data_IF_198591922909
#
_entry.id   IF_198591922909
#
_cell.length_a   1.000
_cell.length_b   1.000
_cell.length_c   1.000
_cell.angle_alpha   90.00
_cell.angle_beta   90.00
_cell.angle_gamma   90.00
#
_symmetry.space_group_name_H-M   'P 1'
#
loop_
_entity.id
_entity.type
_entity.pdbx_description
1 polymer ?
#
# COMPACT_ATOMS: atom_id res chain seq x y z
N UNK A 1 34.32 1.35 -9.43
CA UNK A 1 32.68 2.60 -8.71
C UNK A 1 31.85 1.50 -8.88
N UNK A 2 31.92 0.51 -7.23
CA UNK A 2 31.71 -0.09 -7.02
C UNK A 2 29.99 -0.18 -6.98
N UNK A 3 29.51 -1.28 -7.93
CA UNK A 3 27.40 -1.30 -8.00
C UNK A 3 27.12 -1.07 -6.45
N UNK A 4 27.81 -1.99 -5.34
CA UNK A 4 27.18 -1.44 -3.78
C UNK A 4 26.80 -0.26 -3.60
N UNK A 5 27.88 0.59 -3.94
CA UNK A 5 27.80 1.93 -3.69
C UNK A 5 26.59 2.37 -4.31
N UNK A 6 26.49 2.52 -5.07
CA UNK A 6 25.12 3.04 -5.89
C UNK A 6 24.24 2.71 -5.46
N UNK A 7 23.67 1.02 -5.08
CA UNK A 7 22.71 -0.03 -4.56
C UNK A 7 22.17 0.98 -2.90
N UNK A 8 23.44 0.81 -2.48
CA UNK A 8 23.11 1.35 -0.93
C UNK A 8 22.86 3.48 -1.08
N UNK A 9 22.58 3.97 -1.86
CA UNK A 9 22.63 5.31 -2.26
C UNK A 9 21.14 5.08 -2.74
N UNK A 10 20.50 4.60 -3.32
CA UNK A 10 19.46 4.24 -4.19
C UNK A 10 18.31 4.10 -2.72
N UNK A 11 18.48 3.09 -1.83
CA UNK A 11 17.41 2.80 -0.70
C UNK A 11 17.84 3.90 0.17
N UNK A 12 18.75 4.53 0.52
CA UNK A 12 18.58 5.95 1.27
C UNK A 12 17.50 7.10 0.85
N UNK A 13 17.81 7.34 -0.73
CA UNK A 13 16.77 8.30 -1.06
C UNK A 13 15.67 7.71 -1.02
N UNK A 14 14.88 6.41 -1.60
CA UNK A 14 13.54 6.11 -1.22
C UNK A 14 13.08 6.48 0.15
N UNK A 15 14.19 5.86 1.00
CA UNK A 15 13.56 5.82 2.33
C UNK A 15 12.89 7.64 2.65
N UNK A 16 13.06 8.20 1.97
CA UNK A 16 12.87 9.89 2.36
C UNK A 16 11.25 10.36 1.82
N UNK A 17 10.66 9.00 1.26
CA UNK A 17 9.45 9.42 0.64
C UNK A 17 8.53 8.51 1.28
N UNK A 18 8.57 7.60 2.35
CA UNK A 18 8.19 6.29 3.02
C UNK A 18 7.50 7.40 4.54
N UNK A 19 6.29 7.28 4.50
CA UNK A 19 5.61 7.75 5.59
C UNK A 19 5.09 7.22 6.60
N UNK A 20 4.46 6.18 6.40
CA UNK A 20 3.21 5.07 6.99
C UNK A 20 4.61 4.28 7.18
N UNK A 21 4.41 3.32 8.77
CA UNK A 21 5.10 1.76 9.51
C UNK A 21 4.95 1.31 8.15
N UNK A 22 3.64 0.31 7.19
CA UNK A 22 3.68 -0.28 6.37
C UNK A 22 4.27 0.06 5.32
N UNK A 23 4.68 1.09 4.93
CA UNK A 23 5.73 1.73 3.73
C UNK A 23 6.96 1.41 3.91
N UNK A 24 7.21 1.58 4.87
CA UNK A 24 8.33 0.97 5.97
C UNK A 24 9.38 -0.13 5.81
N UNK A 25 8.02 -1.17 6.29
CA UNK A 25 7.88 -2.56 6.30
C UNK A 25 8.48 -3.17 4.81
N UNK A 26 8.34 -2.61 3.42
CA UNK A 26 8.49 -3.36 2.71
C UNK A 26 9.73 -3.29 1.80
N UNK A 27 10.53 -4.27 1.71
CA UNK A 27 11.99 -3.55 0.85
C UNK A 27 11.96 -3.22 -0.29
N UNK A 28 12.57 -2.31 -0.64
CA UNK A 28 13.20 -1.33 -1.69
C UNK A 28 13.88 -2.20 -2.59
N UNK A 29 14.55 -3.45 -2.51
CA UNK A 29 15.01 -3.76 -3.33
C UNK A 29 14.89 -5.33 -4.30
N UNK A 30 14.18 -4.73 -5.41
CA UNK A 30 13.67 -5.45 -5.73
C UNK A 30 14.23 -6.32 -6.58
N UNK A 31 15.48 -6.90 -6.63
CA UNK A 31 16.24 -7.75 -6.72
C UNK A 31 16.87 -8.73 -5.59
N UNK A 32 15.58 -8.90 -4.60
CA UNK A 32 15.57 -9.81 -3.77
C UNK A 32 15.16 -11.05 -4.45
N UNK A 33 15.82 -12.09 -3.97
CA UNK A 33 15.76 -13.31 -4.77
C UNK A 33 14.46 -14.37 -5.04
N UNK A 34 14.04 -13.85 -3.32
CA UNK A 34 12.97 -14.16 -3.45
C UNK A 34 11.47 -13.79 -3.94
N UNK A 35 11.74 -12.36 -4.65
CA UNK A 35 11.17 -11.87 -5.48
C UNK A 35 11.32 -12.45 -7.16
N UNK A 36 12.59 -13.14 -7.38
CA UNK A 36 12.87 -13.63 -8.31
C UNK A 36 12.14 -14.81 -9.01
N UNK A 37 12.36 -15.50 -7.62
CA UNK A 37 11.41 -17.00 -7.49
C UNK A 37 9.96 -17.04 -7.84
N UNK A 38 9.30 -15.77 -7.11
CA UNK A 38 7.70 -16.12 -7.69
C UNK A 38 7.40 -15.46 -8.67
N UNK A 39 8.72 -15.11 -9.85
CA UNK A 39 8.15 -14.35 -11.07
C UNK A 39 7.57 -14.83 -11.78
N UNK A 40 6.14 -14.64 -12.69
CA UNK A 40 5.94 -15.60 -13.93
C UNK A 40 6.33 -15.25 -15.03
N UNK A 41 6.48 -15.96 -15.89
CA UNK A 41 6.65 -15.13 -17.41
C UNK A 41 5.26 -15.43 -18.15
N UNK A 42 5.29 -14.28 -19.31
CA UNK A 42 3.84 -14.30 -20.16
C UNK A 42 3.09 -15.25 -20.96
N UNK A 43 4.51 -16.07 -20.89
CA UNK A 43 4.21 -17.52 -21.88
C UNK A 43 3.61 -18.62 -21.20
N UNK A 44 4.21 -18.41 -19.84
CA UNK A 44 3.86 -19.49 -18.42
C UNK A 44 2.77 -19.39 -17.97
N UNK A 45 1.89 -18.44 -18.57
CA UNK A 45 0.30 -17.67 -18.02
C UNK A 45 -0.49 -18.73 -18.53
N UNK A 46 -1.51 -19.51 -17.63
CA UNK A 46 -2.41 -19.78 -18.19
C UNK A 46 -3.67 -19.36 -18.13
N UNK A 47 -4.49 -19.44 -19.02
CA UNK A 47 -6.01 -18.22 -19.35
C UNK A 47 -7.11 -18.69 -18.60
N UNK A 48 -7.60 -18.43 -17.54
CA UNK A 48 -8.59 -19.02 -16.62
C UNK A 48 -8.16 -19.34 -15.39
N UNK A 49 -7.03 -19.66 -15.15
CA UNK A 49 -6.23 -19.89 -13.39
C UNK A 49 -6.27 -18.62 -12.44
N UNK A 50 -7.14 -19.20 -11.53
CA UNK A 50 -7.39 -18.04 -10.33
C UNK A 50 -6.36 -18.46 -9.39
N UNK A 51 -5.74 -17.63 -9.11
CA UNK A 51 -4.44 -17.32 -7.60
C UNK A 51 -5.04 -16.81 -6.57
N UNK A 52 -5.00 -17.28 -5.30
CA UNK A 52 -5.25 -16.52 -4.38
C UNK A 52 -3.79 -15.49 -3.91
N UNK A 53 -3.68 -14.32 -3.52
CA UNK A 53 -2.23 -13.70 -3.47
C UNK A 53 -2.49 -14.34 -1.93
N UNK A 54 -1.23 -14.79 -1.51
CA UNK A 54 -0.94 -15.12 -0.20
C UNK A 54 -0.99 -13.86 0.88
N UNK A 55 -0.53 -12.88 0.47
CA UNK A 55 -0.52 -11.35 1.39
C UNK A 55 -1.82 -10.57 1.77
N UNK A 56 -2.01 -10.69 2.68
CA UNK A 56 -2.93 -10.12 4.15
C UNK A 56 -1.95 -8.94 4.39
N UNK A 57 -2.65 -7.46 4.00
CA UNK A 57 -2.59 -5.91 4.80
C UNK A 57 -3.68 -5.26 5.53
N UNK A 58 -3.42 -5.27 6.63
CA UNK A 58 -4.20 -4.34 7.48
C UNK A 58 -3.70 -2.72 6.82
N UNK A 59 -5.12 -1.99 7.09
CA UNK A 59 -4.59 -1.05 6.18
C UNK A 59 -5.52 -0.09 7.69
N UNK A 60 -4.45 1.04 8.26
CA UNK A 60 -4.37 1.79 9.66
C UNK A 60 -4.99 2.96 8.88
N UNK A 61 -5.18 3.86 10.00
CA UNK A 61 -5.41 5.30 9.51
C UNK A 61 -4.30 6.06 8.94
N UNK A 62 -3.29 5.87 9.22
CA UNK A 62 -1.95 6.41 8.97
C UNK A 62 -1.98 6.25 7.01
N UNK A 63 -2.30 4.89 7.25
CA UNK A 63 -2.14 4.45 5.67
C UNK A 63 -3.72 5.48 4.75
N UNK A 64 -4.74 6.01 5.25
CA UNK A 64 -5.57 6.16 4.68
C UNK A 64 -5.06 7.64 4.18
N UNK A 65 -4.97 8.39 5.77
CA UNK A 65 -4.15 9.71 5.31
C UNK A 65 -3.33 10.07 4.42
N UNK A 66 -2.12 9.39 4.28
CA UNK A 66 -0.84 9.48 3.62
C UNK A 66 -1.38 9.17 2.16
N UNK A 67 -2.10 8.39 2.00
CA UNK A 67 -3.28 8.52 0.74
C UNK A 67 -3.71 9.82 0.24
N UNK A 68 -5.08 10.28 0.91
CA UNK A 68 -5.72 11.16 0.83
C UNK A 68 -4.39 12.31 0.60
N UNK A 69 -3.15 12.57 0.71
CA UNK A 69 -2.87 13.76 0.39
C UNK A 69 -2.27 13.84 -1.13
N UNK A 70 -2.08 12.55 -1.30
CA UNK A 70 -1.39 12.00 -2.62
C UNK A 70 -2.16 12.38 -4.07
N UNK A 71 -3.63 12.53 -3.27
CA UNK A 71 -5.33 12.65 -4.33
C UNK A 71 -5.48 14.25 -4.30
N UNK A 72 -5.59 14.94 -5.40
CA UNK A 72 -6.67 16.23 -5.51
C UNK A 72 -7.79 15.76 -5.00
N UNK A 73 -8.03 15.13 -3.81
CA UNK A 73 -9.24 15.86 -3.36
C UNK A 73 -9.56 15.94 -1.58
N UNK A 74 -9.77 16.77 -1.61
CA UNK A 74 -9.69 17.66 0.08
C UNK A 74 -11.14 17.45 0.66
N UNK A 75 -12.02 16.36 0.39
CA UNK A 75 -12.69 15.68 1.29
C UNK A 75 -12.49 15.59 3.13
N UNK A 76 -12.97 16.15 3.83
CA UNK A 76 -12.43 15.57 5.31
C UNK A 76 -12.60 14.40 5.57
N UNK A 77 -13.93 13.74 5.00
CA UNK A 77 -13.86 12.31 5.66
C UNK A 77 -12.74 11.01 5.31
N UNK A 78 -12.23 12.01 4.76
CA UNK A 78 -10.52 10.65 4.52
C UNK A 78 -9.48 11.04 5.46
N UNK A 79 -9.34 12.58 5.99
CA UNK A 79 -8.15 12.82 7.16
C UNK A 79 -8.64 13.28 8.47
N UNK A 80 -9.44 13.62 8.41
CA UNK A 80 -10.46 14.14 10.07
C UNK A 80 -11.18 13.11 10.37
N UNK A 81 -11.05 11.62 11.39
CA UNK A 81 -11.62 10.96 11.92
C UNK A 81 -13.02 11.68 12.87
N UNK A 82 -13.21 13.12 13.24
CA UNK A 82 -14.33 13.82 14.30
C UNK A 82 -15.41 14.17 12.57
N UNK A 83 -14.73 14.68 11.99
CA UNK A 83 -15.61 15.29 10.48
C UNK A 83 -16.71 14.00 9.98
N UNK A 84 -15.90 12.78 9.95
CA UNK A 84 -15.72 11.50 9.31
C UNK A 84 -16.92 10.53 10.55
N UNK A 85 -17.29 10.66 11.57
CA UNK A 85 -18.15 10.74 12.30
C UNK A 85 -19.26 11.18 12.37
N UNK A 86 -18.96 12.88 12.66
CA UNK A 86 -20.17 13.30 12.61
C UNK A 86 -21.18 13.12 10.93
N UNK A 87 -20.45 12.92 10.06
CA UNK A 87 -20.90 12.02 8.56
C UNK A 87 -21.96 11.38 8.85
N UNK A 88 -22.19 10.23 10.21
CA UNK A 88 -22.05 8.97 10.36
C UNK A 88 -21.85 7.61 10.30
N UNK A 89 -20.51 7.84 9.71
CA UNK A 89 -19.24 6.65 9.62
C UNK A 89 -18.87 6.46 11.19
N UNK A 90 -18.52 4.72 11.22
CA UNK A 90 -17.81 4.78 12.26
C UNK A 90 -16.28 5.31 12.61
N UNK A 91 -15.36 5.70 11.37
CA UNK A 91 -14.40 6.34 11.65
C UNK A 91 -13.92 7.13 10.18
N UNK A 92 -12.98 6.90 10.02
CA UNK A 92 -12.02 7.80 8.92
C UNK A 92 -12.49 6.62 7.64
N UNK A 93 -13.16 7.29 5.95
CA UNK A 93 -13.72 6.73 4.92
C UNK A 93 -13.01 6.60 4.22
N UNK A 94 -12.21 4.94 3.78
CA UNK A 94 -11.18 5.15 2.76
C UNK A 94 -12.32 5.23 1.76
N UNK A 95 -11.27 6.25 0.65
CA UNK A 95 -11.48 6.48 -0.66
C UNK A 95 -11.95 4.99 -1.49
N UNK A 96 -13.08 5.06 -2.16
CA UNK A 96 -13.16 3.07 -3.19
C UNK A 96 -12.18 3.07 -4.38
N UNK A 97 -11.29 3.83 -4.89
CA UNK A 97 -10.44 3.73 -5.71
C UNK A 97 -9.18 2.55 -4.91
N UNK A 98 -9.42 2.12 -3.44
CA UNK A 98 -8.45 1.63 -2.62
C UNK A 98 -8.64 0.30 -2.14
N UNK A 99 -10.35 0.43 -1.70
CA UNK A 99 -11.04 -0.82 -1.97
C UNK A 99 -11.47 -2.22 -2.97
N UNK A 100 -11.10 -1.48 -4.45
CA UNK A 100 -11.20 -2.31 -5.53
C UNK A 100 -10.63 -3.63 -5.53
N UNK A 101 -9.65 -4.03 -4.93
CA UNK A 101 -9.14 -5.01 -4.77
C UNK A 101 -9.07 -6.10 -3.38
N UNK A 102 -9.77 -5.30 -2.20
CA UNK A 102 -9.97 -6.10 -0.85
C UNK A 102 -10.89 -6.50 -0.74
N UNK A 103 -11.64 -7.45 -1.01
CA UNK A 103 -13.21 -8.21 -0.56
C UNK A 103 -13.63 -8.20 0.46
N UNK A 104 -14.24 -7.22 1.21
CA UNK A 104 -15.04 -6.92 2.10
C UNK A 104 -14.16 -6.42 3.74
N UNK A 105 -15.29 -5.68 4.31
CA UNK A 105 -14.94 -4.97 5.88
C UNK A 105 -14.35 -3.65 5.67
N UNK A 106 -15.36 -2.76 5.96
CA UNK A 106 -14.97 -1.35 6.70
C UNK A 106 -13.92 -1.90 7.39
N UNK A 107 -13.17 -0.77 7.61
CA UNK A 107 -11.88 -0.87 8.36
C UNK A 107 -12.27 -1.26 9.57
N UNK A 108 -12.17 -2.14 10.19
CA UNK A 108 -12.46 -1.99 11.65
C UNK A 108 -11.26 -1.61 12.40
N UNK A 109 -11.22 -0.23 12.50
CA UNK A 109 -9.90 0.41 13.55
C UNK A 109 -10.13 -0.44 14.80
N UNK A 110 -9.05 -1.12 15.05
CA UNK A 110 -8.75 -1.50 16.60
C UNK A 110 -8.01 -0.43 17.23
#
# INVERSE_FOLDING_TARGET
MNEEVNKMGYLEEMEKYQKTEKQKSFSANFLERQQIEDYEFWDDIEIGKETVIPFKFEVKAEDVIAYAEGVPDSNPVFYDEEYARACGYDGLVIRCFTTRNTPGHAVTMV
#
